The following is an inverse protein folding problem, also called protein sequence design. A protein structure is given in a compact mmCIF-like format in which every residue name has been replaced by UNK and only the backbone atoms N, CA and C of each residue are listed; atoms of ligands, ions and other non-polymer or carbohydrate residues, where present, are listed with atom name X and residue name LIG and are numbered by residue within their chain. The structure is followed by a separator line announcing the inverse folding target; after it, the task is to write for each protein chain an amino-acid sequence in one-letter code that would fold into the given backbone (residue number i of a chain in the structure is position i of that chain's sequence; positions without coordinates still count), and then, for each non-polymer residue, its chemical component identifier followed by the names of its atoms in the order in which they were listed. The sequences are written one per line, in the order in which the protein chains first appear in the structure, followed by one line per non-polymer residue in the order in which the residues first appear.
data_IF_837214719481
#
_entry.id   IF_837214719481
#
_cell.length_a   1.000
_cell.length_b   1.000
_cell.length_c   1.000
_cell.angle_alpha   90.00
_cell.angle_beta   90.00
_cell.angle_gamma   90.00
#
_symmetry.space_group_name_H-M   'P 1'
#
loop_
_entity.id
_entity.type
_entity.pdbx_description
1 polymer ?
#
# COMPACT_ATOMS: atom_id res chain seq x y z
N UNK A 1 -8.30 5.84 -7.98
CA UNK A 1 -8.07 5.55 -6.34
C UNK A 1 -8.72 6.57 -5.86
N UNK A 2 -9.12 6.27 -4.84
CA UNK A 2 -9.77 7.09 -3.85
C UNK A 2 -8.45 6.92 -2.49
N UNK A 3 -7.73 7.99 -2.43
CA UNK A 3 -6.22 7.94 -1.58
C UNK A 3 -6.79 8.73 -0.17
N UNK A 4 -6.58 8.37 0.80
CA UNK A 4 -6.74 8.72 2.31
C UNK A 4 -5.13 9.61 2.32
N UNK A 5 -3.96 8.83 2.12
CA UNK A 5 -2.92 9.38 2.59
C UNK A 5 -1.93 8.63 1.59
N UNK A 6 -0.72 9.44 1.48
CA UNK A 6 0.81 8.61 0.95
C UNK A 6 2.11 9.01 1.71
N UNK A 7 2.72 8.35 2.17
CA UNK A 7 3.58 9.25 3.19
C UNK A 7 4.78 8.17 3.60
N UNK A 8 5.85 8.46 3.99
CA UNK A 8 7.44 7.57 4.11
C UNK A 8 7.37 7.58 5.50
N UNK A 9 7.55 6.16 6.28
CA UNK A 9 7.78 6.21 7.65
C UNK A 9 8.31 4.70 7.78
N UNK A 10 8.84 4.35 8.83
CA UNK A 10 9.34 2.91 9.31
C UNK A 10 8.19 1.57 9.72
N UNK A 11 8.40 1.29 8.76
CA UNK A 11 7.44 0.07 9.00
C UNK A 11 7.66 -0.78 10.72
N UNK A 12 6.14 -0.42 11.28
CA UNK A 12 6.12 -0.92 12.89
C UNK A 12 5.88 -2.44 12.88
N UNK A 13 5.60 -3.20 11.83
CA UNK A 13 4.94 -4.27 12.35
C UNK A 13 5.94 -5.80 10.88
N UNK A 14 5.38 -7.14 11.34
CA UNK A 14 5.85 -7.97 10.71
C UNK A 14 7.24 -8.06 10.34
N UNK A 15 7.52 -9.14 9.31
CA UNK A 15 8.43 -9.54 8.93
C UNK A 15 9.65 -8.15 8.49
N UNK A 16 9.18 -6.97 8.12
CA UNK A 16 9.95 -5.44 7.32
C UNK A 16 9.91 -4.46 9.18
N UNK A 17 9.35 -4.80 10.04
CA UNK A 17 9.64 -3.93 11.23
C UNK A 17 11.15 -3.38 11.39
N UNK A 18 11.33 -2.39 11.40
CA UNK A 18 12.01 -1.08 11.57
C UNK A 18 12.34 -0.56 9.69
N UNK A 19 11.96 -1.46 8.71
CA UNK A 19 12.42 -0.62 7.67
C UNK A 19 12.02 0.66 6.98
N UNK A 20 12.27 1.36 6.45
CA UNK A 20 11.93 2.64 5.42
C UNK A 20 11.12 2.09 4.62
N UNK A 21 9.18 2.42 4.34
CA UNK A 21 8.61 2.08 3.35
C UNK A 21 7.98 3.31 2.71
N UNK A 22 7.27 3.37 1.86
CA UNK A 22 6.05 4.66 1.23
C UNK A 22 5.05 3.71 1.86
N UNK A 23 3.82 4.26 2.09
CA UNK A 23 2.62 3.98 2.76
C UNK A 23 1.49 4.66 1.77
N UNK A 24 1.12 3.82 1.09
CA UNK A 24 -0.32 3.97 0.15
C UNK A 24 -1.52 3.77 1.41
N UNK A 25 -2.18 4.70 2.07
CA UNK A 25 -3.51 4.52 2.49
C UNK A 25 -4.76 4.58 1.49
N UNK A 26 -5.26 3.71 0.93
CA UNK A 26 -6.83 3.86 0.42
C UNK A 26 -7.66 3.66 1.64
N UNK A 27 -9.05 4.51 0.61
CA UNK A 27 -10.39 4.91 1.36
C UNK A 27 -10.90 3.75 1.07
N UNK A 28 -12.16 3.22 2.08
CA UNK A 28 -13.17 2.31 2.40
C UNK A 28 -12.46 1.19 2.67
N UNK A 29 -13.52 0.80 3.39
CA UNK A 29 -13.27 -0.67 3.90
C UNK A 29 -14.57 -1.22 3.61
N UNK A 30 -14.87 -2.71 4.09
CA UNK A 30 -16.10 -3.44 3.61
C UNK A 30 -15.79 -4.29 5.05
N UNK A 31 -14.83 -4.48 6.01
CA UNK A 31 -14.39 -4.82 7.47
C UNK A 31 -14.92 -3.93 8.28
N UNK A 32 -14.98 -4.73 9.39
CA UNK A 32 -15.17 -3.71 10.85
C UNK A 32 -14.34 -4.77 11.91
N UNK A 33 -13.07 -4.41 12.06
CA UNK A 33 -12.08 -5.18 13.00
C UNK A 33 -12.47 -4.03 14.28
N UNK A 34 -12.36 -5.23 15.41
CA UNK A 34 -12.64 -4.86 16.29
C UNK A 34 -11.65 -3.65 17.11
N UNK A 35 -10.19 -4.02 16.64
CA UNK A 35 -9.13 -3.26 16.73
C UNK A 35 -8.54 -2.60 16.12
N UNK A 36 -9.03 -2.23 15.11
CA UNK A 36 -8.94 -0.93 13.79
C UNK A 36 -8.68 0.34 14.36
N UNK A 37 -7.38 0.39 13.50
CA UNK A 37 -6.58 1.56 14.58
C UNK A 37 -6.92 2.91 13.86
N UNK A 38 -7.62 2.79 12.15
CA UNK A 38 -7.60 3.24 10.71
C UNK A 38 -9.07 3.42 10.30
N UNK A 39 -9.68 4.00 11.48
CA UNK A 39 -11.36 4.14 11.66
C UNK A 39 -11.81 5.10 10.67
N UNK A 40 -11.02 6.02 10.32
CA UNK A 40 -11.26 7.30 9.59
C UNK A 40 -10.78 7.19 7.78
N UNK A 41 -10.68 6.11 7.74
CA UNK A 41 -10.35 5.44 6.19
C UNK A 41 -11.70 5.20 5.60
N UNK A 42 -13.12 4.96 6.25
CA UNK A 42 -14.16 4.64 6.39
C UNK A 42 -15.19 5.60 7.06
N UNK A 43 -16.30 5.54 6.13
CA UNK A 43 -17.24 6.15 7.21
C UNK A 43 -18.32 7.47 6.43
N UNK A 44 -19.00 7.73 6.74
CA UNK A 44 -19.97 9.05 5.94
C UNK A 44 -18.40 10.86 6.43
N UNK A 45 -18.05 10.81 6.98
CA UNK A 45 -17.25 11.77 7.19
C UNK A 45 -15.70 11.46 6.40
N UNK A 46 -15.51 10.28 5.99
CA UNK A 46 -14.40 9.80 5.33
C UNK A 46 -13.55 11.18 4.50
N UNK A 47 -12.37 11.64 4.50
CA UNK A 47 -11.72 12.46 3.68
C UNK A 47 -10.90 11.84 2.77
N UNK A 48 -11.40 12.04 1.43
CA UNK A 48 -10.32 11.52 0.44
C UNK A 48 -9.99 11.96 -0.36
N UNK A 49 -8.73 11.76 -1.81
CA UNK A 49 -8.49 12.33 -2.63
C UNK A 49 -9.14 11.15 -3.58
N UNK A 50 -9.22 11.83 -5.05
CA UNK A 50 -9.32 11.05 -5.50
C UNK A 50 -8.04 11.45 -6.75
N UNK A 51 -7.47 10.04 -7.60
CA UNK A 51 -6.10 9.97 -7.86
C UNK A 51 -6.31 9.07 -9.02
N UNK A 52 -5.53 9.70 -9.93
CA UNK A 52 -5.26 8.21 -11.20
C UNK A 52 -4.10 7.37 -11.17
N UNK A 53 -3.64 6.28 -11.17
CA UNK A 53 -2.72 5.70 -10.99
C UNK A 53 -1.35 6.68 -11.23
N UNK A 54 -1.49 7.05 -12.14
CA UNK A 54 -0.30 7.94 -12.41
C UNK A 54 0.51 8.88 -11.57
N UNK A 55 -0.87 9.69 -11.12
CA UNK A 55 -0.62 10.59 -10.02
C UNK A 55 0.24 9.89 -8.87
N UNK A 56 -0.42 8.59 -8.26
CA UNK A 56 -0.52 7.83 -7.14
C UNK A 56 1.40 7.45 -7.63
N UNK A 57 1.55 6.76 -8.65
CA UNK A 57 2.92 6.76 -9.12
C UNK A 57 4.06 7.62 -9.12
N UNK A 58 3.63 8.63 -9.27
CA UNK A 58 4.73 10.29 -9.33
C UNK A 58 5.06 10.51 -7.58
N UNK A 59 3.75 10.55 -7.40
CA UNK A 59 4.31 10.85 -5.60
C UNK A 59 4.62 9.62 -4.60
N UNK A 60 4.41 8.51 -5.09
CA UNK A 60 5.82 7.47 -4.68
C UNK A 60 6.94 7.63 -5.16
N UNK A 61 7.21 7.75 -6.21
CA UNK A 61 8.68 7.74 -7.08
C UNK A 61 9.62 9.07 -6.29
N UNK A 62 8.56 9.97 -5.79
CA UNK A 62 9.21 11.47 -5.20
C UNK A 62 9.71 11.51 -4.03
N UNK A 63 9.03 10.29 -3.17
CA UNK A 63 9.43 9.66 -1.69
C UNK A 63 10.78 8.75 -1.92
N UNK A 64 10.86 8.42 -3.10
CA UNK A 64 12.55 8.02 -3.27
C UNK A 64 12.69 5.96 -2.57
N UNK A 65 11.67 5.97 -1.89
CA UNK A 65 11.66 4.65 -1.30
C UNK A 65 11.77 3.30 -2.05
N UNK A 66 11.92 2.31 -1.98
CA UNK A 66 12.44 1.44 -3.01
C UNK A 66 11.13 0.09 -2.18
N UNK A 67 10.65 0.50 -1.27
CA UNK A 67 9.53 -0.52 -0.64
C UNK A 67 8.09 0.43 -0.52
N UNK A 68 7.08 -0.72 -0.51
CA UNK A 68 6.08 0.18 -0.63
C UNK A 68 4.72 -0.82 -0.12
N UNK A 69 3.95 0.04 1.06
CA UNK A 69 3.10 -1.18 1.72
C UNK A 69 2.10 -0.58 1.42
N UNK A 70 1.30 -1.22 0.50
CA UNK A 70 -0.88 -0.69 0.13
C UNK A 70 -1.54 -1.37 1.26
N UNK A 71 -1.92 -0.16 2.28
CA UNK A 71 -3.00 -0.47 3.15
C UNK A 71 -3.87 0.44 3.33
N UNK A 72 -4.87 0.51 4.52
CA UNK A 72 -6.03 1.66 4.32
C UNK A 72 -6.84 1.18 4.89
N UNK A 73 -8.13 1.67 4.79
CA UNK A 73 -9.61 0.82 4.89
C UNK A 73 -9.42 -0.88 4.22
N UNK A 74 -9.93 -1.56 2.94
CA UNK A 74 -9.72 -2.32 2.46
C UNK A 74 -9.11 -2.52 1.38
N UNK A 75 -7.59 -2.57 0.98
CA UNK A 75 -7.05 -2.21 -0.62
C UNK A 75 -7.95 -3.25 -1.85
N UNK A 76 -8.34 -4.43 -1.32
CA UNK A 76 -8.65 -5.18 -2.30
C UNK A 76 -10.10 -4.62 -2.94
N UNK A 77 -11.12 -3.25 -2.15
CA UNK A 77 -11.77 -3.14 -2.88
C UNK A 77 -11.74 -2.36 -4.03
N UNK A 78 -10.69 -1.48 -3.83
CA UNK A 78 -9.82 -1.30 -4.71
C UNK A 78 -9.06 -1.82 -5.75
N UNK A 79 -9.46 -3.78 -6.13
CA UNK A 79 -8.11 -3.90 -6.89
C UNK A 79 -7.49 -3.89 -7.99
N UNK A 80 -8.90 -3.19 -9.01
CA UNK A 80 -8.35 -3.46 -10.50
C UNK A 80 -7.62 -1.89 -10.56
N UNK A 81 -7.61 -1.16 -10.14
CA UNK A 81 -6.50 -0.08 -9.67
C UNK A 81 -5.16 -0.41 -8.91
N UNK A 82 -5.49 -1.26 -7.72
CA UNK A 82 -3.97 -1.35 -7.21
C UNK A 82 -3.48 -2.39 -8.29
N UNK A 83 -3.71 -3.01 -8.83
CA UNK A 83 -3.27 -4.38 -9.79
C UNK A 83 -2.36 -2.85 -11.19
N UNK A 84 -3.01 -2.18 -11.48
CA UNK A 84 -2.66 -1.13 -12.49
C UNK A 84 -1.81 -0.41 -11.95
N UNK A 85 -1.74 0.21 -10.61
CA UNK A 85 -0.48 0.78 -9.83
C UNK A 85 0.82 -0.43 -9.75
N UNK A 86 0.54 -1.70 -9.88
CA UNK A 86 1.99 -2.39 -9.21
C UNK A 86 2.07 -2.52 -10.44
N UNK A 87 1.74 -2.84 -11.62
CA UNK A 87 1.80 -2.57 -13.35
C UNK A 87 2.95 -1.45 -13.40
N UNK A 88 2.02 -0.43 -12.80
CA UNK A 88 3.03 0.77 -13.61
C UNK A 88 3.81 0.83 -13.36
N UNK A 89 3.91 0.60 -11.44
CA UNK A 89 5.61 0.42 -11.10
C UNK A 89 6.51 -0.40 -11.35
N UNK A 90 6.14 -1.02 -12.01
CA UNK A 90 7.04 -2.17 -12.14
C UNK A 90 7.59 -1.87 -13.77
N UNK A 91 7.17 -0.91 -14.48
CA UNK A 91 7.13 -0.81 -15.96
C UNK A 91 7.93 0.31 -16.08
N UNK A 92 7.57 1.36 -14.79
CA UNK A 92 8.71 2.69 -14.52
C UNK A 92 10.48 2.05 -14.35
N UNK A 93 10.00 1.24 -13.80
CA UNK A 93 11.88 1.02 -12.84
C UNK A 93 12.55 -0.19 -13.80
N UNK A 94 11.84 -1.05 -14.68
CA UNK A 94 12.43 -1.71 -16.13
C UNK A 94 13.28 -0.22 -16.83
N UNK A 95 12.04 0.23 -16.92
CA UNK A 95 12.48 1.66 -17.77
C UNK A 95 13.73 2.78 -17.31
N UNK A 96 14.10 2.76 -15.86
CA UNK A 96 15.02 3.26 -15.43
C UNK A 96 16.77 2.14 -15.54
N UNK A 97 16.09 0.87 -15.74
CA UNK A 97 17.38 0.01 -15.47
C UNK A 97 18.02 -0.24 -16.78
N UNK A 98 16.83 -0.25 -17.66
CA UNK A 98 17.76 0.27 -19.57
C UNK A 98 18.71 1.42 -19.40
N UNK A 99 18.54 2.68 -18.61
CA UNK A 99 19.10 3.71 -18.82
C UNK A 99 20.35 3.99 -18.16
N UNK A 100 20.42 2.70 -16.56
CA UNK A 100 21.32 2.69 -16.41
C UNK A 100 22.52 1.66 -16.83
N UNK A 101 23.22 1.80 -17.65
CA UNK A 101 23.99 0.43 -18.21
C UNK A 101 25.26 0.33 -17.45
N UNK A 102 25.91 1.13 -16.38
CA UNK A 102 26.55 1.52 -15.66
C UNK A 102 26.25 0.84 -14.19
N UNK A 103 26.48 -0.54 -13.82
CA UNK A 103 27.28 -1.15 -12.83
C UNK A 103 26.51 -0.75 -11.38
N UNK A 104 25.24 -0.75 -11.11
CA UNK A 104 24.71 -1.14 -9.07
C UNK A 104 23.26 -2.02 -9.72
N UNK A 105 23.66 -3.13 -9.29
CA UNK A 105 22.71 -3.73 -9.18
C UNK A 105 21.35 -3.38 -8.09
N UNK A 106 20.56 -2.80 -9.14
CA UNK A 106 19.44 -1.95 -8.49
C UNK A 106 18.34 -3.21 -7.82
N UNK A 107 17.98 -2.18 -6.88
CA UNK A 107 17.39 -2.73 -5.83
C UNK A 107 15.75 -2.86 -6.03
N UNK A 108 15.51 -4.19 -5.58
CA UNK A 108 14.02 -4.54 -6.36
C UNK A 108 13.25 -3.93 -5.60
N UNK A 109 11.91 -3.07 -6.22
CA UNK A 109 10.71 -2.63 -5.63
C UNK A 109 9.76 -3.27 -4.91
N UNK A 110 9.94 -3.71 -3.80
CA UNK A 110 8.80 -4.85 -2.89
C UNK A 110 8.42 -3.83 -3.11
N UNK A 111 7.05 -4.32 -3.63
CA UNK A 111 5.39 -3.98 -3.09
C UNK A 111 5.11 -5.29 -2.48
N UNK A 112 4.70 -4.72 -0.90
CA UNK A 112 3.53 -5.69 -0.06
C UNK A 112 2.16 -4.70 -0.19
N UNK A 113 1.25 -5.73 -0.21
CA UNK A 113 0.10 -5.80 -0.17
C UNK A 113 -0.22 -6.44 1.09
N UNK A 114 -0.45 -5.29 2.62
CA UNK A 114 -0.77 -5.98 3.49
C UNK A 114 -2.26 -6.71 3.13
N UNK A 115 -1.85 -8.08 3.18
CA UNK A 115 -2.69 -8.77 2.69
C UNK A 115 -3.41 -9.28 4.13
N UNK A 116 -4.72 -8.51 4.99
CA UNK A 116 -5.37 -9.22 5.82
C UNK A 116 -5.30 -11.06 5.50
N UNK A 117 -4.72 -11.64 5.74
CA UNK A 117 -4.84 -12.89 5.66
C UNK A 117 -6.45 -13.57 6.64
N UNK A 118 -7.49 -13.61 5.37
CA UNK A 118 -8.48 -13.88 5.97
C UNK A 118 -8.88 -15.08 6.81
N UNK A 119 -7.59 -15.68 6.63
CA UNK A 119 -7.42 -17.21 7.81
C UNK A 119 -6.90 -16.94 9.30
N UNK A 120 -6.57 -15.90 9.45
CA UNK A 120 -6.38 -14.64 10.98
C UNK A 120 -7.59 -14.10 11.14
N UNK A 121 -8.27 -13.68 10.74
CA UNK A 121 -9.40 -13.32 10.75
C UNK A 121 -10.56 -14.19 11.32
N UNK A 122 -10.95 -15.33 10.96
CA UNK A 122 -11.64 -16.41 11.16
C UNK A 122 -10.85 -17.38 12.23
N UNK A 123 -9.94 -16.94 12.53
CA UNK A 123 -9.42 -17.61 14.25
C UNK A 123 -9.47 -16.70 15.23
N UNK A 124 -9.33 -15.34 15.06
CA UNK A 124 -9.74 -14.48 16.17
C UNK A 124 -11.35 -14.58 16.47
N UNK A 125 -12.23 -14.80 15.32
CA UNK A 125 -13.79 -15.03 15.59
C UNK A 125 -13.94 -16.29 16.22
N UNK A 126 -13.42 -17.25 16.84
CA UNK A 126 -13.53 -18.29 17.65
C UNK A 126 -13.21 -18.29 18.85
N UNK A 127 -12.82 -16.86 19.25
CA UNK A 127 -11.93 -16.71 20.89
C UNK A 127 -13.24 -15.87 21.54
N UNK A 128 -14.37 -15.10 20.91
CA UNK A 128 -15.14 -14.54 21.61
C UNK A 128 -16.30 -15.42 22.54
N UNK A 129 -15.54 -15.96 23.71
CA UNK A 129 -16.67 -16.55 24.82
C UNK A 129 -16.26 -15.77 25.76
#
# INVERSE_FOLDING_TARGET
MNVIEIFASIDGEGSRQGLLTTFLRLHDCNIRCSYCDTTYSYGIDSVFTEMTVAEVANVIESLGNHRITITGGEPLLQEAAVVELIDELNRRKAETMQDNTSGQAGSTCIIDIDKFDKREMLNDSLYDF
#
